data_IF_071938822854
#
_entry.id   IF_071938822854
#
_cell.length_a   1.000
_cell.length_b   1.000
_cell.length_c   1.000
_cell.angle_alpha   90.00
_cell.angle_beta   90.00
_cell.angle_gamma   90.00
#
_symmetry.space_group_name_H-M   'P 1'
#
loop_
_entity.id
_entity.type
_entity.pdbx_description
1 polymer ?
#
# COMPACT_ATOMS: atom_id res chain seq x y z
N UNK A 1 17.11 -23.15 29.55
CA UNK A 1 16.37 -22.83 28.25
C UNK A 1 14.96 -22.35 27.90
N UNK A 2 14.34 -22.80 28.76
CA UNK A 2 12.93 -23.29 28.62
C UNK A 2 11.64 -22.03 28.22
N UNK A 3 12.35 -20.66 28.92
CA UNK A 3 11.59 -19.40 29.31
C UNK A 3 11.32 -18.77 27.91
N UNK A 4 12.09 -18.55 27.29
CA UNK A 4 12.32 -17.74 26.18
C UNK A 4 10.85 -18.24 24.96
N UNK A 5 10.96 -19.07 24.47
CA UNK A 5 9.52 -19.64 24.05
C UNK A 5 8.50 -18.90 24.48
N UNK A 6 8.00 -19.40 25.48
CA UNK A 6 6.88 -19.23 26.10
C UNK A 6 7.08 -17.48 26.55
N UNK A 7 7.45 -16.84 26.61
CA UNK A 7 7.95 -15.38 26.98
C UNK A 7 7.60 -14.99 25.43
N UNK A 8 7.87 -15.41 24.30
CA UNK A 8 7.98 -14.83 22.47
C UNK A 8 6.35 -15.51 22.26
N UNK A 9 6.10 -16.11 22.42
CA UNK A 9 4.57 -16.92 22.10
C UNK A 9 3.74 -15.88 22.96
N UNK A 10 3.52 -15.79 24.34
CA UNK A 10 3.05 -14.58 25.23
C UNK A 10 3.06 -13.36 24.53
N UNK A 11 4.33 -12.54 24.37
CA UNK A 11 4.50 -11.37 23.95
C UNK A 11 3.81 -11.62 22.45
N UNK A 12 3.83 -12.13 21.21
CA UNK A 12 3.47 -11.87 20.12
C UNK A 12 1.72 -11.78 20.13
N UNK A 13 1.32 -12.85 21.20
CA UNK A 13 0.23 -13.05 21.76
C UNK A 13 -0.77 -11.32 21.80
N UNK A 14 -0.06 -10.92 22.78
CA UNK A 14 -0.30 -9.62 23.20
C UNK A 14 -0.05 -8.46 22.63
N UNK A 15 0.38 -8.56 21.72
CA UNK A 15 1.21 -7.67 20.78
C UNK A 15 0.08 -7.32 19.32
N UNK A 16 -0.46 -8.43 19.17
CA UNK A 16 -2.10 -8.56 18.36
C UNK A 16 -3.31 -8.33 18.79
N UNK A 17 -3.17 -8.16 20.42
CA UNK A 17 -4.45 -7.52 20.86
C UNK A 17 -4.10 -6.35 21.68
N UNK A 18 -2.64 -5.65 21.36
CA UNK A 18 -2.34 -4.62 22.01
C UNK A 18 -3.37 -3.28 21.80
N UNK A 19 -3.45 -3.55 20.05
CA UNK A 19 -4.89 -2.24 19.81
C UNK A 19 -5.21 -2.16 20.82
N UNK A 20 -6.44 -3.14 20.88
CA UNK A 20 -7.73 -3.49 21.55
C UNK A 20 -7.48 -2.93 22.93
N UNK A 21 -6.54 -3.44 23.93
CA UNK A 21 -6.38 -3.38 25.21
C UNK A 21 -6.02 -1.65 25.35
N UNK A 22 -5.14 -1.31 24.44
CA UNK A 22 -4.80 0.16 24.69
C UNK A 22 -6.24 1.01 24.77
N UNK A 23 -6.86 0.99 24.01
CA UNK A 23 -7.99 1.76 23.41
C UNK A 23 -9.18 1.76 24.50
N UNK A 24 -9.23 0.07 24.97
CA UNK A 24 -9.94 0.58 26.46
C UNK A 24 -9.23 0.62 27.62
N UNK A 25 -7.90 1.12 28.06
CA UNK A 25 -7.58 1.46 28.52
C UNK A 25 -7.58 3.11 28.47
N UNK A 26 -7.42 3.54 27.52
CA UNK A 26 -7.87 5.24 27.31
C UNK A 26 -8.84 5.40 27.51
N UNK A 27 -9.95 4.45 27.01
CA UNK A 27 -11.79 4.97 27.46
C UNK A 27 -11.72 5.07 29.01
N UNK A 28 -11.02 4.22 29.59
CA UNK A 28 -11.05 4.36 31.20
C UNK A 28 -10.23 5.48 32.20
N UNK A 29 -9.37 5.40 31.10
CA UNK A 29 -8.62 6.65 31.66
C UNK A 29 -9.18 8.03 31.59
N UNK A 30 -9.68 8.26 30.11
CA UNK A 30 -10.83 10.05 29.67
C UNK A 30 -11.74 9.17 31.43
N UNK A 31 -12.17 8.44 31.51
CA UNK A 31 -13.37 8.58 32.54
C UNK A 31 -13.09 8.85 33.75
N UNK A 32 -11.66 8.80 34.60
CA UNK A 32 -11.09 8.24 36.10
C UNK A 32 -10.32 9.96 35.95
N UNK A 33 -9.31 10.12 34.65
CA UNK A 33 -8.95 11.18 35.32
C UNK A 33 -8.64 12.17 34.47
N UNK A 34 -8.57 12.78 33.49
CA UNK A 34 -8.46 13.52 32.31
C UNK A 34 -8.97 13.57 30.57
N UNK A 35 -9.55 13.91 30.26
CA UNK A 35 -9.61 13.62 28.33
C UNK A 35 -8.61 13.78 27.71
N UNK A 36 -7.61 15.17 28.00
CA UNK A 36 -6.14 15.38 27.49
C UNK A 36 -4.99 14.18 27.61
N UNK A 37 -5.60 13.87 29.22
CA UNK A 37 -4.13 12.36 29.29
C UNK A 37 -4.17 11.70 28.50
N UNK A 38 -5.56 10.87 27.79
CA UNK A 38 -5.92 10.14 27.20
C UNK A 38 -5.68 10.61 26.07
N UNK A 39 -5.97 11.56 25.35
CA UNK A 39 -5.51 11.87 24.04
C UNK A 39 -3.49 12.18 24.14
N UNK A 40 -3.42 12.46 25.03
CA UNK A 40 -1.31 12.62 24.78
C UNK A 40 -0.95 11.22 24.56
N UNK A 41 -1.50 10.08 25.78
CA UNK A 41 -1.33 8.42 25.96
C UNK A 41 -1.93 7.80 24.62
N UNK A 42 -2.71 7.87 23.74
CA UNK A 42 -3.35 8.03 22.93
C UNK A 42 -2.55 8.33 21.08
N UNK A 43 -1.97 9.24 21.50
CA UNK A 43 -0.77 9.99 20.56
C UNK A 43 0.49 9.62 20.25
N UNK A 44 0.78 8.59 21.68
CA UNK A 44 2.38 8.78 21.73
C UNK A 44 1.85 6.63 21.49
N UNK A 45 0.96 6.14 21.45
CA UNK A 45 0.38 4.79 20.95
C UNK A 45 -0.10 4.71 19.48
N UNK A 46 -0.73 6.04 18.55
CA UNK A 46 -0.48 6.01 17.61
C UNK A 46 0.81 6.12 16.67
N UNK A 47 1.66 6.95 17.59
CA UNK A 47 3.00 7.62 17.07
C UNK A 47 3.87 5.87 16.76
N UNK A 48 3.43 4.99 17.76
CA UNK A 48 4.21 3.55 17.83
C UNK A 48 3.33 2.63 16.68
N UNK A 49 2.40 3.19 16.47
CA UNK A 49 1.25 2.32 15.09
C UNK A 49 1.86 2.58 13.84
N UNK A 50 2.52 4.16 14.36
CA UNK A 50 2.60 4.92 12.52
C UNK A 50 4.17 4.30 12.19
N UNK A 51 4.92 4.39 13.34
CA UNK A 51 6.41 3.75 13.51
C UNK A 51 6.63 2.41 12.90
N UNK A 52 5.83 1.27 13.04
CA UNK A 52 5.42 0.44 12.72
C UNK A 52 5.10 -0.42 11.48
N UNK A 53 4.60 0.42 11.18
CA UNK A 53 3.78 0.63 9.31
C UNK A 53 5.12 1.64 8.48
N UNK A 54 5.53 2.35 9.32
CA UNK A 54 6.81 3.23 8.44
C UNK A 54 7.71 2.32 8.27
N UNK A 55 8.04 1.10 9.83
CA UNK A 55 9.18 0.15 9.19
C UNK A 55 8.78 -0.88 7.87
N UNK A 56 7.76 -1.66 8.00
CA UNK A 56 7.41 -2.39 6.78
C UNK A 56 7.39 -2.10 5.53
N UNK A 57 7.06 -0.46 5.32
CA UNK A 57 6.94 0.43 4.10
C UNK A 57 8.86 0.88 3.85
N UNK A 58 9.42 1.05 4.45
CA UNK A 58 11.14 1.27 4.26
C UNK A 58 11.43 -0.18 3.99
N UNK A 59 11.01 -0.88 4.72
CA UNK A 59 11.73 -2.89 4.51
C UNK A 59 11.21 -3.16 2.97
N UNK A 60 10.14 -2.82 2.13
CA UNK A 60 9.72 -3.20 1.02
C UNK A 60 10.37 -2.29 0.30
N UNK A 61 10.87 -0.47 0.42
CA UNK A 61 11.22 0.49 -0.53
C UNK A 61 12.62 -0.05 -0.28
N UNK A 62 13.39 -0.45 0.45
CA UNK A 62 14.58 -0.90 0.63
C UNK A 62 14.82 -2.05 -0.42
N UNK A 63 14.27 -2.56 -0.01
CA UNK A 63 14.68 -4.67 -0.26
C UNK A 63 13.93 -4.11 -2.01
N UNK A 64 13.07 -3.14 -2.73
CA UNK A 64 13.27 -3.01 -3.81
C UNK A 64 14.17 -2.13 -4.35
N UNK A 65 14.67 -1.10 -4.27
CA UNK A 65 15.70 -0.55 -4.79
C UNK A 65 16.66 -1.33 -4.83
N UNK A 66 17.49 -2.36 -3.51
CA UNK A 66 18.45 -3.47 -3.75
C UNK A 66 17.89 -4.07 -4.81
N UNK A 67 17.13 -4.37 -5.26
CA UNK A 67 16.62 -5.22 -6.54
C UNK A 67 16.81 -5.15 -7.62
N UNK A 68 16.57 -3.31 -7.55
CA UNK A 68 16.73 -2.57 -8.84
C UNK A 68 18.26 -2.14 -9.59
N UNK A 69 18.95 -1.91 -8.17
CA UNK A 69 20.39 -1.68 -7.81
C UNK A 69 21.46 -3.30 -8.17
N UNK A 70 21.05 -3.82 -8.14
CA UNK A 70 21.60 -5.62 -8.00
C UNK A 70 21.38 -5.79 -9.09
N UNK A 71 19.90 -5.87 -10.37
CA UNK A 71 19.89 -5.83 -11.68
C UNK A 71 20.63 -4.89 -12.24
N UNK A 72 20.90 -3.49 -11.95
CA UNK A 72 21.71 -2.44 -12.71
C UNK A 72 23.01 -2.58 -12.34
N UNK A 73 23.48 -3.28 -11.85
CA UNK A 73 25.02 -3.63 -11.28
C UNK A 73 25.40 -4.82 -12.21
N UNK A 74 24.37 -5.67 -12.35
CA UNK A 74 24.77 -6.85 -12.90
C UNK A 74 24.97 -7.02 -14.24
N UNK A 75 24.52 -5.69 -14.81
CA UNK A 75 24.30 -5.16 -16.43
C UNK A 75 25.63 -4.39 -16.74
N UNK A 76 26.68 -4.66 -15.90
CA UNK A 76 27.78 -4.79 -16.48
C UNK A 76 28.95 -5.64 -16.54
N UNK A 77 28.70 -6.29 -17.81
CA UNK A 77 30.00 -7.18 -18.45
C UNK A 77 30.78 -6.44 -18.47
N UNK A 78 32.26 -6.18 -17.77
CA UNK A 78 33.73 -6.07 -18.40
C UNK A 78 34.46 -7.24 -19.31
N UNK A 79 33.61 -7.14 -20.74
CA UNK A 79 34.24 -8.45 -21.61
C UNK A 79 35.37 -7.63 -22.09
N UNK A 80 36.45 -7.95 -21.81
CA UNK A 80 38.10 -7.82 -22.66
C UNK A 80 39.15 -8.56 -21.89
N UNK A 81 39.32 -9.71 -22.45
CA UNK A 81 40.27 -10.78 -22.23
C UNK A 81 40.32 -11.62 -23.48
N UNK A 82 40.76 -11.43 -24.42
CA UNK A 82 41.35 -12.38 -25.32
C UNK A 82 42.19 -12.05 -25.88
N UNK A 83 43.45 -12.64 -25.29
CA UNK A 83 44.60 -12.59 -26.24
C UNK A 83 45.03 -13.97 -25.66
N UNK A 84 44.92 -15.17 -27.11
CA UNK A 84 45.61 -16.12 -27.43
C UNK A 84 47.00 -16.15 -27.82
N UNK A 85 48.58 -16.64 -27.01
CA UNK A 85 49.19 -16.64 -27.44
C UNK A 85 49.48 -18.47 -27.92
N UNK A 86 49.65 -18.34 -29.45
CA UNK A 86 50.29 -19.91 -30.27
C UNK A 86 51.55 -19.72 -30.92
N UNK A 87 52.74 -20.59 -30.38
CA UNK A 87 53.55 -20.98 -31.08
C UNK A 87 53.54 -21.35 -32.38
N UNK A 88 54.26 -21.14 -33.64
CA UNK A 88 55.42 -21.74 -34.35
C UNK A 88 55.82 -21.16 -35.21
N UNK A 89 57.33 -22.61 -35.65
CA UNK A 89 58.40 -21.60 -36.40
C UNK A 89 57.85 -22.33 -37.69
N UNK A 90 58.83 -21.45 -38.49
CA UNK A 90 59.85 -22.11 -39.77
C UNK A 90 60.04 -21.23 -40.83
N UNK A 91 61.48 -21.61 -41.22
CA UNK A 91 62.26 -20.69 -41.35
C UNK A 91 62.56 -20.98 -43.55
N UNK A 92 62.90 -19.80 -43.66
CA UNK A 92 63.67 -20.08 -45.54
C UNK A 92 63.06 -19.60 -46.80
N UNK A 93 63.62 -19.14 -47.72
CA UNK A 93 64.39 -19.23 -48.78
C UNK A 93 63.12 -19.43 -49.97
N UNK A 94 63.46 -18.41 -51.20
CA UNK A 94 64.20 -17.70 -51.39
C UNK A 94 63.96 -17.25 -53.05
N UNK A 95 64.42 -15.83 -53.67
CA UNK A 95 64.50 -16.11 -54.83
C UNK A 95 63.19 -15.73 -56.14
N UNK A 96 62.88 -14.36 -56.45
CA UNK A 96 63.39 -13.50 -57.87
C UNK A 96 63.47 -14.38 -58.85
N UNK A 97 63.40 -13.28 -59.63
CA UNK A 97 62.78 -12.27 -60.58
C UNK A 97 61.43 -12.29 -61.97
N UNK A 98 61.05 -11.02 -62.29
CA UNK A 98 61.20 -10.38 -63.43
C UNK A 98 60.08 -9.83 -63.70
N UNK A 99 59.54 -9.06 -64.92
CA UNK A 99 60.31 -7.93 -65.51
C UNK A 99 59.24 -7.03 -66.51
N UNK A 100 59.43 -6.11 -66.26
CA UNK A 100 58.32 -5.22 -68.13
C UNK A 100 57.04 -5.58 -68.48
N UNK A 101 56.75 -4.22 -69.05
CA UNK A 101 56.89 -2.99 -69.40
C UNK A 101 55.95 -2.92 -70.69
N UNK A 102 55.58 -1.58 -70.71
CA UNK A 102 54.97 -1.37 -71.87
C UNK A 102 53.42 -1.04 -72.06
N UNK A 103 52.91 0.55 -72.39
CA UNK A 103 51.90 1.29 -72.04
C UNK A 103 51.41 1.24 -73.45
N UNK A 104 49.84 0.93 -73.09
CA UNK A 104 49.03 1.75 -74.42
C UNK A 104 47.85 2.54 -73.98
N UNK A 105 47.20 3.73 -74.33
CA UNK A 105 46.47 4.39 -73.92
C UNK A 105 45.22 4.11 -75.33
N UNK A 106 43.80 3.93 -74.97
CA UNK A 106 42.84 4.10 -75.80
C UNK A 106 41.50 4.54 -75.11
N UNK A 107 40.89 5.37 -74.95
CA UNK A 107 39.58 6.41 -74.80
C UNK A 107 38.37 4.88 -74.70
N UNK A 108 37.53 4.97 -74.20
CA UNK A 108 36.07 5.50 -74.39
C UNK A 108 35.24 5.43 -72.89
N UNK A 109 34.34 6.35 -73.32
CA UNK A 109 33.79 6.45 -72.08
C UNK A 109 32.35 5.82 -72.30
N UNK A 110 31.48 5.09 -71.47
CA UNK A 110 30.15 5.00 -70.94
C UNK A 110 30.09 4.43 -69.80
N UNK A 111 29.53 5.16 -68.94
CA UNK A 111 28.19 4.42 -67.76
C UNK A 111 27.59 3.25 -67.73
N UNK A 112 26.91 3.17 -66.70
CA UNK A 112 25.87 2.54 -65.98
C UNK A 112 25.37 1.46 -65.64
N UNK A 113 25.69 0.93 -64.29
CA UNK A 113 25.05 0.24 -63.53
C UNK A 113 25.48 -1.08 -62.84
N UNK A 114 25.92 -0.95 -61.53
CA UNK A 114 25.66 -2.55 -60.57
C UNK A 114 24.94 -3.40 -60.54
N UNK A 115 26.09 -4.88 -60.17
CA UNK A 115 26.12 -5.30 -59.25
C UNK A 115 24.90 -5.76 -57.92
N UNK A 116 24.65 -6.98 -57.90
CA UNK A 116 25.34 -8.01 -57.44
C UNK A 116 23.91 -8.88 -56.76
N UNK A 117 23.18 -9.90 -57.29
CA UNK A 117 23.43 -11.13 -57.13
C UNK A 117 23.17 -11.93 -55.39
N UNK A 118 22.36 -13.05 -55.82
CA UNK A 118 22.28 -14.60 -55.12
C UNK A 118 22.13 -14.62 -53.19
N UNK A 119 20.84 -15.26 -53.01
CA UNK A 119 21.03 -16.44 -52.08
C UNK A 119 20.93 -16.17 -50.49
N UNK A 120 19.79 -15.89 -49.93
CA UNK A 120 19.54 -17.33 -49.00
C UNK A 120 20.34 -17.55 -47.67
N UNK A 121 19.08 -17.45 -46.66
CA UNK A 121 19.05 -18.55 -45.93
C UNK A 121 18.33 -18.24 -44.66
N UNK A 122 17.09 -19.02 -44.20
CA UNK A 122 16.85 -19.08 -42.39
C UNK A 122 16.59 -17.90 -41.81
N UNK A 123 15.97 -17.27 -41.11
CA UNK A 123 15.59 -16.57 -39.88
C UNK A 123 14.76 -17.91 -38.96
N UNK A 124 15.23 -18.07 -38.27
CA UNK A 124 14.55 -19.52 -37.08
C UNK A 124 13.53 -18.50 -36.01
N UNK A 125 12.49 -18.04 -35.97
CA UNK A 125 11.10 -17.49 -35.12
C UNK A 125 11.56 -18.85 -34.10
N UNK A 126 12.56 -18.00 -32.86
CA UNK A 126 11.94 -18.68 -31.81
C UNK A 126 12.58 -17.52 -30.52
N UNK A 127 11.62 -16.40 -30.29
CA UNK A 127 11.72 -15.47 -28.95
C UNK A 127 10.52 -15.03 -28.12
N UNK A 128 9.14 -15.39 -28.32
CA UNK A 128 8.59 -15.01 -27.78
C UNK A 128 7.65 -15.59 -26.47
N UNK A 129 7.82 -15.80 -25.24
CA UNK A 129 7.16 -16.36 -24.05
C UNK A 129 8.37 -15.57 -23.10
N UNK A 130 9.30 -14.88 -23.08
CA UNK A 130 10.22 -13.74 -22.00
C UNK A 130 9.16 -12.52 -21.50
N UNK A 131 8.84 -12.09 -22.31
CA UNK A 131 8.42 -11.10 -22.26
C UNK A 131 7.14 -10.27 -21.82
N UNK A 132 6.21 -11.44 -21.74
CA UNK A 132 4.97 -11.26 -20.53
C UNK A 132 4.73 -11.30 -19.53
N UNK A 133 5.93 -12.43 -18.83
CA UNK A 133 5.76 -12.73 -17.65
C UNK A 133 6.51 -11.15 -16.48
N UNK A 134 7.43 -10.53 -17.34
CA UNK A 134 8.58 -9.57 -16.86
C UNK A 134 7.31 -8.09 -17.27
N UNK A 135 6.27 -8.65 -17.93
CA UNK A 135 5.46 -7.24 -17.96
C UNK A 135 4.22 -7.26 -17.09
N UNK A 136 3.96 -8.34 -16.56
CA UNK A 136 2.73 -8.31 -15.36
C UNK A 136 3.34 -8.15 -14.04
N UNK A 137 4.79 -8.86 -13.93
CA UNK A 137 5.10 -8.07 -12.89
C UNK A 137 5.58 -6.98 -12.29
N UNK A 138 5.97 -6.41 -13.46
CA UNK A 138 6.01 -4.70 -13.70
C UNK A 138 4.54 -4.45 -12.63
N UNK A 139 3.39 -4.49 -13.17
CA UNK A 139 2.15 -3.67 -13.23
C UNK A 139 1.80 -4.52 -11.48
N UNK A 140 1.81 -5.72 -11.33
CA UNK A 140 1.63 -5.89 -10.19
C UNK A 140 2.76 -5.44 -8.75
N UNK A 141 3.82 -5.15 -9.08
CA UNK A 141 4.79 -4.32 -8.35
C UNK A 141 4.47 -2.89 -8.19
N UNK A 142 4.27 -2.14 -8.98
CA UNK A 142 3.71 -1.05 -9.18
C UNK A 142 2.13 -0.61 -8.91
N UNK A 143 1.42 -1.12 -8.91
CA UNK A 143 -0.16 -1.52 -8.20
C UNK A 143 0.07 -1.66 -6.75
N UNK A 144 0.76 -2.76 -6.03
CA UNK A 144 1.11 -3.00 -4.85
C UNK A 144 2.21 -1.45 -4.61
N UNK A 145 2.50 -0.96 -4.93
CA UNK A 145 3.40 -0.05 -4.46
C UNK A 145 2.31 1.15 -4.29
N UNK A 146 1.52 1.33 -5.18
CA UNK A 146 0.45 3.14 -5.06
C UNK A 146 -0.23 2.42 -3.93
N UNK A 147 -0.91 1.20 -3.79
CA UNK A 147 -1.32 1.02 -2.71
C UNK A 147 -1.34 0.98 -1.27
N UNK A 148 0.04 0.43 -1.39
CA UNK A 148 0.51 0.63 0.49
C UNK A 148 1.17 2.32 0.75
N UNK A 149 0.70 3.32 -0.44
CA UNK A 149 1.74 4.87 0.10
C UNK A 149 0.38 5.41 0.36
N UNK A 150 -0.44 5.35 -0.29
CA UNK A 150 -2.10 5.79 0.29
C UNK A 150 -2.16 5.43 1.35
N UNK A 151 -2.14 4.15 1.77
CA UNK A 151 -2.54 3.69 3.30
C UNK A 151 -1.68 4.65 4.42
N UNK A 152 -0.15 4.53 4.46
CA UNK A 152 0.42 5.00 4.95
C UNK A 152 0.45 6.93 4.98
N UNK A 153 -0.33 7.35 3.99
CA UNK A 153 -0.92 8.78 3.80
C UNK A 153 -2.00 8.95 4.64
N UNK A 154 -2.64 8.25 4.62
CA UNK A 154 -3.96 8.21 5.60
C UNK A 154 -4.01 7.96 7.14
N UNK A 155 -3.22 7.22 7.48
CA UNK A 155 -2.80 6.95 8.59
C UNK A 155 -1.81 8.10 9.30
N UNK A 156 -1.18 9.00 8.57
CA UNK A 156 -0.63 9.91 8.99
C UNK A 156 -0.92 11.23 8.75
N UNK A 157 -2.43 11.11 7.92
CA UNK A 157 -2.66 12.10 8.27
C UNK A 157 -3.53 12.19 9.12
N UNK A 158 -4.55 11.40 9.36
CA UNK A 158 -5.36 11.41 11.05
C UNK A 158 -4.61 11.15 12.18
N UNK A 159 -3.19 10.94 12.51
CA UNK A 159 -2.28 11.48 13.14
C UNK A 159 -2.06 12.48 13.61
N UNK A 160 -1.61 13.07 12.33
CA UNK A 160 -1.48 14.77 12.53
C UNK A 160 -2.40 15.15 13.36
N UNK A 161 -3.56 14.71 12.54
CA UNK A 161 -4.98 15.52 13.00
C UNK A 161 -5.17 15.22 14.56
N UNK A 162 -4.98 14.06 15.24
CA UNK A 162 -4.51 13.69 16.58
C UNK A 162 -3.80 14.46 17.32
N UNK A 163 -2.23 14.73 16.86
CA UNK A 163 -1.72 15.29 17.39
C UNK A 163 -2.17 16.97 17.89
N UNK A 164 -2.62 17.30 16.69
CA UNK A 164 -2.98 18.72 16.67
C UNK A 164 -4.17 18.85 17.96
N UNK A 165 -4.88 18.07 17.91
CA UNK A 165 -6.17 17.39 19.36
C UNK A 165 -5.26 17.61 20.50
N UNK A 166 -4.31 16.72 20.78
CA UNK A 166 -3.65 16.38 21.59
C UNK A 166 -2.88 17.97 22.28
N UNK A 167 -2.43 18.11 21.30
CA UNK A 167 -1.54 19.46 21.55
C UNK A 167 -2.36 20.95 22.09
N UNK A 168 -3.83 21.43 21.24
CA UNK A 168 -5.32 21.48 22.16
C UNK A 168 -5.37 21.95 23.37
N UNK A 169 -4.89 20.47 23.51
CA UNK A 169 -5.28 19.70 25.35
C UNK A 169 -4.68 19.85 26.05
N UNK A 170 -2.96 20.15 25.53
CA UNK A 170 -1.95 20.33 27.01
C UNK A 170 -2.56 21.27 27.99
N UNK A 171 -2.90 22.27 27.74
CA UNK A 171 -3.34 23.27 28.99
C UNK A 171 -4.55 22.70 29.96
N UNK A 172 -5.01 21.45 29.60
CA UNK A 172 -6.16 20.82 30.33
C UNK A 172 -5.37 19.74 31.11
N UNK A 173 -4.44 18.80 30.65
CA UNK A 173 -3.49 18.16 31.33
C UNK A 173 -2.60 19.04 32.70
N UNK A 174 -2.24 19.88 31.57
CA UNK A 174 -1.00 20.89 32.60
C UNK A 174 -1.87 21.28 33.72
N UNK A 175 -3.51 21.75 34.05
CA UNK A 175 -4.20 22.38 35.07
C UNK A 175 -4.32 21.04 36.21
N UNK A 176 -4.59 19.82 35.08
CA UNK A 176 -4.97 18.56 35.92
C UNK A 176 -4.23 18.14 36.93
N UNK A 177 -2.74 18.45 36.26
CA UNK A 177 -1.27 17.93 36.35
C UNK A 177 -0.85 18.52 38.10
N UNK A 178 -0.86 19.88 37.51
CA UNK A 178 -1.13 21.02 38.63
C UNK A 178 -2.10 20.60 40.11
N UNK A 179 -3.56 20.27 39.71
CA UNK A 179 -4.33 19.99 40.52
C UNK A 179 -4.64 18.31 41.35
N UNK A 180 -3.83 17.70 40.60
CA UNK A 180 -3.77 16.34 41.22
C UNK A 180 -3.70 15.63 42.76
N UNK A 181 -3.03 17.01 43.48
CA UNK A 181 -2.59 16.60 44.96
C UNK A 181 -4.06 16.27 45.39
N UNK A 182 -5.23 17.41 44.89
CA UNK A 182 -6.55 17.70 45.80
C UNK A 182 -7.50 17.19 44.83
N UNK A 183 -7.50 17.10 43.87
CA UNK A 183 -8.53 15.90 42.86
C UNK A 183 -7.78 15.34 41.82
N UNK A 184 -8.09 13.88 41.83
CA UNK A 184 -7.98 12.64 41.07
C UNK A 184 -8.97 13.49 39.57
N UNK A 185 -9.64 14.14 39.27
CA UNK A 185 -10.80 14.33 38.58
C UNK A 185 -10.56 15.95 38.15
N UNK A 186 -10.61 15.97 37.14
CA UNK A 186 -10.46 17.47 36.81
C UNK A 186 -12.20 17.73 36.23
N UNK A 187 -13.13 18.73 37.18
CA UNK A 187 -14.20 19.05 36.53
C UNK A 187 -13.95 20.98 37.01
N UNK A 188 -14.71 21.74 35.75
CA UNK A 188 -14.82 20.65 34.38
C UNK A 188 -13.93 20.83 33.75
N UNK A 189 -13.59 19.61 32.95
CA UNK A 189 -13.15 19.67 31.53
C UNK A 189 -13.66 20.25 30.73
N UNK A 190 -12.76 20.80 29.69
CA UNK A 190 -13.60 21.23 28.37
C UNK A 190 -13.34 19.84 26.93
N UNK A 191 -11.84 18.89 27.48
CA UNK A 191 -11.39 18.28 26.99
C UNK A 191 -11.77 16.86 27.13
N UNK A 192 -13.11 16.68 27.97
CA UNK A 192 -13.38 15.46 28.47
C UNK A 192 -13.93 14.65 27.14
N UNK A 193 -15.13 15.30 27.00
CA UNK A 193 -15.63 15.19 25.18
C UNK A 193 -15.21 14.54 24.31
N UNK A 194 -14.02 15.26 23.36
CA UNK A 194 -13.35 15.29 22.74
C UNK A 194 -12.22 13.86 22.81
N UNK A 195 -11.66 13.89 24.15
CA UNK A 195 -11.15 12.69 24.76
C UNK A 195 -11.44 11.34 24.39
N UNK A 196 -12.70 11.11 25.04
CA UNK A 196 -13.74 9.90 25.31
C UNK A 196 -13.77 9.80 24.27
N UNK A 197 -14.72 10.31 22.76
CA UNK A 197 -15.22 10.04 21.39
C UNK A 197 -14.00 9.67 21.16
N UNK A 198 -12.64 10.38 20.65
CA UNK A 198 -11.41 9.91 20.29
C UNK A 198 -10.77 8.49 20.93
N UNK A 199 -10.89 8.16 21.89
CA UNK A 199 -10.63 6.77 22.89
C UNK A 199 -11.58 6.05 21.91
N UNK A 200 -12.78 6.05 22.08
CA UNK A 200 -13.31 5.26 21.78
C UNK A 200 -13.14 4.79 20.52
N UNK A 201 -13.27 5.52 19.43
CA UNK A 201 -13.18 5.82 17.56
C UNK A 201 -11.34 5.35 17.83
N UNK A 202 -10.44 5.32 19.00
CA UNK A 202 -8.78 4.51 18.42
C UNK A 202 -9.49 2.93 18.36
N UNK A 203 -10.61 2.29 18.43
CA UNK A 203 -10.56 0.55 18.15
C UNK A 203 -10.41 0.27 16.89
N UNK A 204 -11.36 0.82 16.52
CA UNK A 204 -11.58 1.11 14.69
C UNK A 204 -10.76 1.52 14.00
N UNK A 205 -10.19 2.54 14.51
CA UNK A 205 -8.81 3.15 13.98
C UNK A 205 -7.98 2.20 13.67
N UNK A 206 -7.44 1.84 14.55
CA UNK A 206 -6.30 0.96 14.74
C UNK A 206 -6.77 -0.82 14.47
N UNK A 207 -8.05 -1.14 14.02
CA UNK A 207 -7.95 -2.20 13.72
C UNK A 207 -8.05 -2.18 12.17
N UNK A 208 -9.10 -1.06 11.62
CA UNK A 208 -9.34 -0.93 10.11
C UNK A 208 -7.38 -1.03 9.44
N UNK A 209 -7.48 -1.72 8.80
CA UNK A 209 -6.56 -2.25 7.53
C UNK A 209 -6.93 -1.19 6.32
N UNK A 210 -6.46 -0.45 5.84
CA UNK A 210 -6.51 0.12 4.70
C UNK A 210 -8.00 1.03 4.68
N UNK A 211 -7.75 2.26 3.99
CA UNK A 211 -8.99 3.14 3.65
C UNK A 211 -9.70 2.15 2.24
N UNK A 212 -10.86 2.06 2.58
CA UNK A 212 -11.42 1.21 1.38
C UNK A 212 -12.23 2.40 0.44
N UNK A 213 -11.37 2.64 -0.56
CA UNK A 213 -11.89 4.01 -1.48
C UNK A 213 -12.60 3.31 -2.82
N UNK A 214 -12.62 2.03 -2.80
CA UNK A 214 -13.64 2.04 -4.48
C UNK A 214 -15.15 1.19 -3.43
N UNK A 215 -15.93 2.40 -2.45
CA UNK A 215 -17.04 1.83 -1.65
C UNK A 215 -18.09 2.98 -2.41
N UNK A 216 -19.07 3.12 -2.51
CA UNK A 216 -20.23 3.61 -2.64
C UNK A 216 -20.51 4.51 -1.63
N UNK A 217 -20.13 5.85 -1.79
CA UNK A 217 -19.98 7.47 -0.24
C UNK A 217 -19.20 7.90 -0.58
N UNK A 218 -17.92 7.79 -1.13
CA UNK A 218 -17.09 8.93 -0.96
C UNK A 218 -16.55 9.75 -1.19
N UNK A 219 -18.01 10.12 -2.21
CA UNK A 219 -18.29 11.27 -3.22
C UNK A 219 -18.75 12.52 -1.82
N UNK A 220 -19.78 11.59 -1.32
CA UNK A 220 -20.67 12.33 0.05
C UNK A 220 -19.29 12.49 1.04
N UNK A 221 -18.77 11.45 1.20
CA UNK A 221 -17.77 12.34 2.60
C UNK A 221 -17.04 13.13 2.18
N UNK A 222 -16.18 13.17 0.95
CA UNK A 222 -15.74 14.47 0.80
C UNK A 222 -16.19 15.84 0.52
N UNK A 223 -17.40 16.02 0.14
CA UNK A 223 -18.19 17.06 -0.16
C UNK A 223 -18.39 17.18 1.15
N UNK A 224 -18.76 16.34 2.51
CA UNK A 224 -19.10 16.90 4.15
C UNK A 224 -17.55 17.22 4.67
N UNK A 225 -16.37 16.65 4.46
CA UNK A 225 -15.17 17.00 4.95
C UNK A 225 -15.13 18.14 4.15
N UNK A 226 -15.68 18.42 3.33
CA UNK A 226 -14.39 20.36 2.66
C UNK A 226 -15.61 21.00 3.13
N UNK A 227 -17.00 20.75 3.23
CA UNK A 227 -18.21 21.82 4.21
C UNK A 227 -17.20 22.36 5.45
N UNK A 228 -17.34 20.73 6.26
CA UNK A 228 -16.81 21.05 7.52
C UNK A 228 -14.54 21.57 7.40
N UNK A 229 -14.33 21.65 6.94
CA UNK A 229 -13.22 22.15 6.66
C UNK A 229 -13.50 24.08 6.32
N UNK A 230 -14.63 24.07 5.58
CA UNK A 230 -14.80 25.38 5.19
C UNK A 230 -15.42 26.31 6.13
N UNK A 231 -16.44 25.30 7.22
CA UNK A 231 -16.61 26.06 8.72
C UNK A 231 -15.33 26.25 9.79
N UNK A 232 -14.76 25.02 9.84
CA UNK A 232 -13.78 24.92 10.34
C UNK A 232 -12.69 26.47 10.21
N UNK A 233 -12.47 27.12 8.92
CA UNK A 233 -11.70 28.20 8.78
C UNK A 233 -12.50 29.20 8.85
N UNK A 234 -13.89 29.03 8.78
CA UNK A 234 -14.46 30.32 9.71
C UNK A 234 -14.40 30.55 11.12
N UNK A 235 -14.83 29.58 11.82
CA UNK A 235 -15.04 29.25 12.98
C UNK A 235 -13.28 29.85 14.12
N UNK A 236 -12.43 29.36 13.22
CA UNK A 236 -10.60 28.99 13.79
C UNK A 236 -10.36 30.43 14.52
N UNK A 237 -11.08 31.23 13.83
CA UNK A 237 -10.31 32.57 14.06
C UNK A 237 -10.88 33.06 15.43
N UNK A 238 -12.44 32.52 15.95
CA UNK A 238 -13.17 33.38 16.87
C UNK A 238 -13.23 32.48 18.16
N UNK A 239 -13.26 31.19 18.21
CA UNK A 239 -13.01 30.00 19.34
C UNK A 239 -12.42 28.85 18.91
N UNK A 240 -11.01 29.10 19.56
CA UNK A 240 -10.26 28.40 19.89
C UNK A 240 -10.69 26.82 20.64
N UNK A 241 -11.38 27.23 21.43
CA UNK A 241 -12.39 25.58 22.13
C UNK A 241 -13.23 25.00 21.70
N UNK A 242 -13.71 25.78 20.91
CA UNK A 242 -15.21 24.79 19.98
C UNK A 242 -13.79 24.06 18.43
N UNK A 243 -13.14 24.77 18.26
CA UNK A 243 -12.05 24.10 17.32
C UNK A 243 -12.05 22.32 17.72
N UNK A 244 -11.80 21.74 18.82
CA UNK A 244 -11.63 20.60 19.25
C UNK A 244 -12.69 19.86 19.14
N UNK A 245 -14.01 20.23 19.24
CA UNK A 245 -15.57 19.36 18.77
C UNK A 245 -15.21 19.69 17.54
N UNK A 246 -15.26 20.28 16.52
CA UNK A 246 -15.05 20.23 15.26
C UNK A 246 -14.59 19.10 14.25
N UNK A 247 -13.00 19.25 14.96
CA UNK A 247 -11.81 18.45 14.77
C UNK A 247 -12.49 16.86 15.15
N UNK A 248 -12.88 16.77 16.23
CA UNK A 248 -13.34 15.51 16.95
C UNK A 248 -14.66 15.19 16.07
N UNK A 249 -15.47 15.83 15.87
CA UNK A 249 -16.38 15.43 14.59
C UNK A 249 -16.24 14.92 13.42
N UNK A 250 -15.01 15.73 12.67
CA UNK A 250 -13.87 14.93 11.39
C UNK A 250 -14.01 13.47 11.79
N UNK A 251 -13.08 13.11 12.71
CA UNK A 251 -12.63 12.18 12.59
C UNK A 251 -13.62 10.83 12.93
N UNK A 252 -14.70 11.45 13.95
CA UNK A 252 -15.78 10.36 14.08
C UNK A 252 -16.51 10.30 12.72
N UNK A 253 -16.60 11.22 12.24
CA UNK A 253 -17.61 10.68 10.95
C UNK A 253 -16.59 9.97 9.93
N UNK A 254 -15.20 10.12 9.89
CA UNK A 254 -14.20 9.47 9.05
C UNK A 254 -13.98 7.92 9.45
N UNK A 255 -14.00 7.66 10.82
CA UNK A 255 -14.32 6.35 11.84
C UNK A 255 -15.45 5.50 11.12
N UNK A 256 -16.26 6.19 11.76
CA UNK A 256 -18.03 5.93 10.77
C UNK A 256 -18.26 5.36 10.04
N UNK A 257 -17.92 6.42 8.82
CA UNK A 257 -17.57 5.84 7.24
C UNK A 257 -17.17 4.41 7.00
N UNK A 258 -15.74 4.49 7.91
CA UNK A 258 -14.80 3.62 7.70
C UNK A 258 -15.54 2.25 8.52
N UNK A 259 -16.10 2.52 9.29
CA UNK A 259 -16.95 0.92 9.91
C UNK A 259 -18.43 1.25 9.12
N UNK A 260 -19.20 1.59 8.59
CA UNK A 260 -20.08 1.43 7.66
C UNK A 260 -19.84 0.89 6.15
N UNK A 261 -18.46 1.34 5.77
CA UNK A 261 -17.77 0.58 4.49
C UNK A 261 -17.88 -1.24 4.97
N UNK A 262 -16.59 -1.41 5.75
CA UNK A 262 -16.23 -2.74 6.64
C UNK A 262 -17.83 -3.34 6.26
N UNK A 263 -18.74 -3.24 6.82
CA UNK A 263 -20.06 -3.99 6.78
C UNK A 263 -20.79 -4.41 5.64
N UNK A 264 -20.73 -3.85 4.38
CA UNK A 264 -21.28 -3.67 3.17
C UNK A 264 -20.51 -4.95 2.74
N UNK A 265 -19.44 -4.65 2.86
CA UNK A 265 -18.78 -6.06 1.83
C UNK A 265 -19.06 -7.35 2.82
N UNK A 266 -19.09 -7.68 3.80
CA UNK A 266 -19.65 -8.93 4.37
C UNK A 266 -20.92 -9.31 3.62
N UNK A 267 -22.25 -8.58 3.30
CA UNK A 267 -23.57 -9.08 3.34
C UNK A 267 -23.38 -9.42 1.35
N UNK A 268 -22.04 -8.99 0.34
CA UNK A 268 -22.50 -9.23 -1.23
C UNK A 268 -21.86 -11.01 -1.03
N UNK A 269 -20.85 -11.64 0.25
CA UNK A 269 -20.82 -12.79 0.03
C UNK A 269 -22.27 -13.83 0.67
N UNK A 270 -22.88 -13.40 0.94
CA UNK A 270 -23.82 -14.68 1.65
C UNK A 270 -24.74 -14.35 0.62
N UNK A 271 -25.22 -14.22 -0.19
CA UNK A 271 -26.26 -14.18 -1.46
C UNK A 271 -25.80 -15.04 -2.73
N UNK A 272 -24.83 -15.68 -2.39
CA UNK A 272 -24.04 -16.26 -3.91
C UNK A 272 -24.04 -17.62 -3.65
N UNK A 273 -24.48 -18.68 -2.73
CA UNK A 273 -24.64 -20.43 -2.15
C UNK A 273 -26.06 -20.92 -2.29
N UNK A 274 -27.23 -20.26 -2.84
CA UNK A 274 -28.51 -20.82 -3.14
C UNK A 274 -29.07 -21.20 -4.38
N UNK A 275 -28.41 -21.54 -5.06
CA UNK A 275 -28.46 -21.67 -6.62
C UNK A 275 -28.10 -22.70 -7.61
N UNK A 276 -27.51 -23.79 -6.83
CA UNK A 276 -27.04 -24.96 -7.67
C UNK A 276 -27.52 -26.27 -7.11
N UNK A 277 -29.02 -26.85 -7.98
CA UNK A 277 -29.40 -27.98 -7.94
C UNK A 277 -30.38 -27.81 -9.43
N UNK A 278 -30.03 -28.47 -10.18
CA UNK A 278 -30.50 -28.94 -11.64
C UNK A 278 -30.40 -30.45 -11.49
N UNK A 279 -31.73 -30.72 -12.23
CA UNK A 279 -32.36 -32.38 -12.06
C UNK A 279 -33.70 -32.21 -13.05
N UNK A 280 -33.39 -32.20 -14.57
CA UNK A 280 -34.78 -32.75 -15.20
C UNK A 280 -34.83 -34.52 -15.41
N UNK A 281 -36.17 -35.00 -14.99
CA UNK A 281 -36.81 -36.02 -15.96
C UNK A 281 -37.92 -36.15 -15.77
N UNK A 282 -38.73 -36.70 -16.83
CA UNK A 282 -40.01 -36.93 -17.38
C UNK A 282 -40.37 -38.18 -17.01
N UNK A 283 -41.60 -38.87 -16.60
CA UNK A 283 -42.60 -39.88 -17.21
C UNK A 283 -43.96 -40.18 -16.42
N UNK A 284 -44.71 -39.97 -16.75
CA UNK A 284 -45.80 -40.40 -16.38
C UNK A 284 -46.80 -42.04 -15.16
N UNK A 285 -47.45 -41.62 -14.75
CA UNK A 285 -48.48 -42.19 -14.49
C UNK A 285 -49.65 -41.88 -14.25
N UNK A 286 -51.28 -41.95 -14.55
CA UNK A 286 -52.32 -42.22 -14.72
C UNK A 286 -53.30 -42.06 -13.13
N UNK A 287 -54.64 -41.73 -13.32
CA UNK A 287 -55.55 -41.88 -12.27
C UNK A 287 -55.76 -40.76 -11.43
N UNK A 288 -57.09 -39.99 -11.32
CA UNK A 288 -58.37 -40.28 -11.67
C UNK A 288 -59.19 -39.07 -11.59
N UNK A 289 -59.88 -39.37 -12.58
CA UNK A 289 -61.09 -38.58 -12.85
C UNK A 289 -61.87 -38.78 -11.70
N UNK A 290 -62.62 -38.43 -10.99
CA UNK A 290 -64.12 -38.61 -10.48
C UNK A 290 -64.64 -36.97 -9.41
N UNK A 291 -65.53 -36.67 -9.69
CA UNK A 291 -66.71 -36.13 -9.37
C UNK A 291 -66.62 -35.34 -7.85
N UNK A 292 -67.29 -34.45 -7.78
CA UNK A 292 -68.23 -33.18 -7.25
C UNK A 292 -68.41 -31.85 -7.68
N UNK A 293 -69.78 -31.81 -8.46
CA UNK A 293 -70.84 -31.72 -8.47
C UNK A 293 -71.32 -32.15 -6.79
N UNK A 294 -71.30 -30.86 -5.80
CA UNK A 294 -72.63 -30.25 -5.35
C UNK A 294 -72.02 -28.95 -4.38
#
# INVERSE_FOLDING_TARGET
MMGSEKLSGWVLSVLHKLPGIVAIMLVLLSITTCGGLSLCIGCIFYFLKLTQMSQDYIEQLVVTVLKYFARQFRRNPTSDVSQNTHEDDTQKEGSSPQTEEGAEIENKVENLVAMDNSSSEESKVESDQTDEKSIENRNQMEESRVVNCDDIFFHFSIFMMWCIMAGLSVPSVLTWAHNFKYSTMLQPDPSFVPGLLLSICALPLWHMDLPKTEICGYSYLGQILTLLVGVTLIYSSVFLHRLNYIITSVIVLVTCHQMLASKYEFSDDSDINDSTTTGPETETSSSDVKAKLE
#
